data_IF_430470913793
#
_entry.id   IF_430470913793
#
_cell.length_a   1.000
_cell.length_b   1.000
_cell.length_c   1.000
_cell.angle_alpha   90.00
_cell.angle_beta   90.00
_cell.angle_gamma   90.00
#
_symmetry.space_group_name_H-M   'P 1'
#
loop_
_entity.id
_entity.type
_entity.pdbx_description
1 polymer ?
#
# COMPACT_ATOMS: atom_id res chain seq x y z
N UNK A 1 -48.87 48.82 9.58
CA UNK A 1 -47.89 46.78 9.39
C UNK A 1 -46.84 47.24 9.09
N UNK A 2 -45.76 47.00 10.78
CA UNK A 2 -44.67 46.98 10.63
C UNK A 2 -44.02 45.71 10.42
N UNK A 3 -42.79 45.16 9.29
CA UNK A 3 -42.48 44.90 8.99
C UNK A 3 -40.97 44.49 10.02
N UNK A 4 -41.07 43.56 11.18
CA UNK A 4 -39.58 42.99 11.29
C UNK A 4 -38.82 42.17 10.62
N UNK A 5 -37.86 42.99 10.52
CA UNK A 5 -36.99 41.90 10.21
C UNK A 5 -35.82 41.74 11.12
N UNK A 6 -35.74 40.30 11.19
CA UNK A 6 -35.04 39.81 12.23
C UNK A 6 -33.69 40.01 11.69
N UNK A 7 -32.83 40.73 12.29
CA UNK A 7 -31.63 40.90 12.30
C UNK A 7 -31.00 39.04 12.58
N UNK A 8 -30.73 38.39 11.58
CA UNK A 8 -29.85 36.83 11.32
C UNK A 8 -28.74 37.42 11.85
N UNK A 9 -27.96 37.04 13.38
CA UNK A 9 -26.59 37.22 13.91
C UNK A 9 -25.70 36.90 12.80
N UNK A 10 -24.69 38.00 12.62
CA UNK A 10 -23.91 37.36 12.13
C UNK A 10 -22.80 35.93 12.46
N UNK A 11 -22.94 35.71 13.97
CA UNK A 11 -22.33 35.05 14.73
C UNK A 11 -22.57 33.40 14.07
N UNK A 12 -24.23 33.25 13.67
CA UNK A 12 -25.08 32.16 13.39
C UNK A 12 -24.39 31.91 12.11
N UNK A 13 -23.93 32.87 11.17
CA UNK A 13 -23.41 32.79 9.79
C UNK A 13 -22.03 32.34 9.83
N UNK A 14 -21.21 32.96 10.91
CA UNK A 14 -20.04 32.70 10.64
C UNK A 14 -19.82 31.18 11.42
N UNK A 15 -20.61 30.40 12.05
CA UNK A 15 -20.55 29.24 12.39
C UNK A 15 -20.39 28.00 11.66
N UNK A 16 -22.01 28.32 10.68
CA UNK A 16 -21.82 27.53 9.97
C UNK A 16 -21.72 27.43 7.98
N UNK A 17 -20.60 28.67 8.35
CA UNK A 17 -19.22 28.76 7.59
C UNK A 17 -17.73 28.21 8.01
N UNK A 18 -18.02 28.10 8.99
CA UNK A 18 -16.80 26.84 9.81
C UNK A 18 -16.93 25.92 10.09
N UNK A 19 -18.26 25.56 10.06
CA UNK A 19 -18.95 23.67 9.88
C UNK A 19 -18.45 23.20 8.56
N UNK A 20 -18.46 23.88 7.36
CA UNK A 20 -18.40 23.43 6.32
C UNK A 20 -16.69 22.83 5.86
N UNK A 21 -15.83 22.93 7.17
CA UNK A 21 -14.17 22.91 6.70
C UNK A 21 -14.29 21.89 7.13
N UNK A 22 -14.49 20.73 7.25
CA UNK A 22 -13.58 19.17 8.46
C UNK A 22 -14.03 18.30 7.11
N UNK A 23 -13.94 18.18 5.92
CA UNK A 23 -13.81 16.87 5.57
C UNK A 23 -12.03 16.41 5.39
N UNK A 24 -11.92 16.02 6.63
CA UNK A 24 -10.15 15.61 6.77
C UNK A 24 -10.55 14.42 5.86
N UNK A 25 -9.97 14.45 4.14
CA UNK A 25 -9.77 13.44 3.41
C UNK A 25 -8.96 12.32 4.42
N UNK A 26 -9.64 11.45 4.85
CA UNK A 26 -8.56 10.11 5.07
C UNK A 26 -7.64 9.35 3.75
N UNK A 27 -6.65 9.92 4.02
CA UNK A 27 -5.36 9.67 3.01
C UNK A 27 -5.66 7.85 3.34
N UNK A 28 -6.25 6.86 2.53
CA UNK A 28 -6.82 5.28 2.34
C UNK A 28 -4.79 5.16 2.49
N UNK A 29 -4.26 4.41 3.46
CA UNK A 29 -3.02 4.04 3.42
C UNK A 29 -2.65 2.94 3.44
N UNK A 30 -1.99 2.76 2.14
CA UNK A 30 -1.73 0.85 1.47
C UNK A 30 -0.54 0.28 2.11
N UNK A 31 -0.89 -0.77 3.07
CA UNK A 31 -0.20 -1.67 3.28
C UNK A 31 0.65 -2.74 2.49
N UNK A 32 1.64 -2.44 2.17
CA UNK A 32 2.08 -3.40 1.48
C UNK A 32 3.52 -4.44 2.11
N UNK A 33 3.41 -5.76 2.43
CA UNK A 33 4.31 -6.40 3.19
C UNK A 33 4.62 -7.42 1.95
N UNK A 34 5.87 -7.86 2.39
CA UNK A 34 6.80 -8.98 1.65
C UNK A 34 7.22 -10.33 2.49
N UNK A 35 6.92 -11.10 2.41
CA UNK A 35 7.58 -12.70 3.66
C UNK A 35 8.43 -13.21 2.88
N UNK A 36 9.63 -13.78 3.23
CA UNK A 36 10.48 -14.71 3.05
C UNK A 36 9.60 -16.11 3.05
N UNK A 37 10.09 -16.99 1.94
CA UNK A 37 9.37 -17.98 1.30
C UNK A 37 9.98 -18.99 0.98
N UNK A 38 11.26 -18.61 0.44
CA UNK A 38 12.31 -19.39 -0.04
C UNK A 38 12.89 -20.38 0.01
N UNK A 39 12.92 -21.37 -0.26
CA UNK A 39 12.96 -22.92 -0.47
C UNK A 39 12.82 -23.12 0.90
N UNK A 40 11.64 -23.60 1.19
CA UNK A 40 10.46 -23.57 2.58
C UNK A 40 12.00 -23.17 4.26
N UNK A 41 12.28 -21.99 3.61
CA UNK A 41 12.74 -20.94 4.55
C UNK A 41 14.54 -21.63 4.52
N UNK A 42 14.84 -21.98 4.05
CA UNK A 42 15.86 -22.11 3.96
C UNK A 42 16.93 -21.24 3.71
N UNK A 43 16.61 -20.29 2.82
CA UNK A 43 17.38 -19.31 2.66
C UNK A 43 17.31 -18.11 2.50
N UNK A 44 17.98 -16.72 2.95
CA UNK A 44 18.04 -15.61 3.02
C UNK A 44 17.25 -14.59 1.91
N UNK A 45 16.85 -13.93 2.19
CA UNK A 45 15.88 -13.02 1.13
C UNK A 45 16.77 -11.32 1.07
N UNK A 46 17.68 -11.06 0.69
CA UNK A 46 17.37 -9.42 0.33
C UNK A 46 16.49 -8.67 -0.38
N UNK A 47 15.84 -7.73 0.10
CA UNK A 47 15.31 -6.67 -0.85
C UNK A 47 15.41 -5.54 -0.60
N UNK A 48 15.45 -4.71 -1.83
CA UNK A 48 15.25 -3.28 -1.73
C UNK A 48 14.52 -2.83 -3.05
N UNK A 49 13.64 -1.29 -2.36
CA UNK A 49 13.09 -1.01 -2.70
C UNK A 49 13.34 0.36 -3.05
N UNK A 50 14.77 0.89 -4.05
CA UNK A 50 15.36 2.29 -4.09
C UNK A 50 14.70 3.38 -4.48
N UNK A 51 13.27 3.38 -4.94
CA UNK A 51 12.04 4.57 -5.14
C UNK A 51 11.03 4.46 -4.08
N UNK A 52 11.46 3.68 -2.90
CA UNK A 52 10.89 4.19 -2.00
C UNK A 52 11.55 4.37 -0.80
N UNK A 53 12.66 3.63 -0.45
CA UNK A 53 13.56 3.85 0.62
C UNK A 53 15.00 3.78 -0.13
N UNK A 54 15.84 4.20 0.15
CA UNK A 54 17.75 3.68 0.44
C UNK A 54 17.98 2.65 0.98
N UNK A 55 17.35 1.98 1.51
CA UNK A 55 17.51 0.69 2.55
C UNK A 55 16.92 -0.33 1.67
N UNK A 56 17.66 -1.60 2.01
CA UNK A 56 17.37 -2.56 2.17
C UNK A 56 17.42 -3.82 3.52
N UNK A 57 16.75 -4.91 3.43
CA UNK A 57 16.33 -5.32 4.10
C UNK A 57 16.50 -6.57 4.31
N UNK A 58 17.23 -7.85 4.75
CA UNK A 58 17.88 -9.20 4.97
C UNK A 58 16.36 -9.48 5.74
N UNK A 59 16.10 -10.28 4.70
CA UNK A 59 14.47 -11.41 5.58
C UNK A 59 14.89 -12.69 5.77
N UNK A 60 15.21 -13.28 6.85
CA UNK A 60 15.57 -15.13 7.22
C UNK A 60 13.85 -15.75 6.78
N UNK A 61 14.67 -17.26 6.43
CA UNK A 61 13.28 -17.80 6.09
C UNK A 61 12.09 -17.71 7.62
N UNK A 62 10.41 -17.10 7.00
CA UNK A 62 9.27 -16.99 7.60
C UNK A 62 9.60 -15.50 7.86
N UNK A 63 10.53 -14.91 7.71
CA UNK A 63 10.20 -13.00 7.94
C UNK A 63 9.50 -12.56 7.14
N UNK A 64 9.40 -11.16 7.48
CA UNK A 64 8.30 -10.37 6.80
C UNK A 64 8.94 -8.72 7.18
N UNK A 65 9.04 -7.92 6.20
CA UNK A 65 9.01 -6.68 6.49
C UNK A 65 7.67 -5.65 5.34
N UNK A 66 7.41 -4.54 5.96
CA UNK A 66 5.84 -3.78 5.91
C UNK A 66 6.41 -2.83 5.94
N UNK A 67 6.08 -1.89 4.44
CA UNK A 67 5.71 -0.64 4.02
C UNK A 67 4.33 -0.28 4.11
N UNK A 68 4.39 1.21 4.80
CA UNK A 68 3.19 2.19 4.24
C UNK A 68 3.13 2.92 2.89
N UNK A 69 2.44 2.56 1.91
CA UNK A 69 2.29 3.08 1.10
C UNK A 69 1.58 4.53 1.13
N UNK A 70 1.65 5.75 1.44
CA UNK A 70 0.65 6.57 1.56
C UNK A 70 0.41 6.91 -0.11
N UNK A 71 0.74 6.82 -1.22
CA UNK A 71 0.83 6.98 -2.49
C UNK A 71 -0.39 6.06 -2.95
N UNK A 72 -1.33 5.14 -2.28
CA UNK A 72 -2.66 4.95 -2.69
C UNK A 72 -3.74 5.96 -2.59
N UNK A 73 -3.33 7.49 -2.71
CA UNK A 73 -4.29 8.41 -2.80
C UNK A 73 -4.15 9.15 -3.90
N UNK A 74 -3.31 8.62 -4.44
CA UNK A 74 -3.01 9.28 -5.84
C UNK A 74 -3.67 8.32 -6.92
N UNK A 75 -4.88 8.08 -7.28
CA UNK A 75 -5.58 7.43 -8.48
C UNK A 75 -4.90 7.66 -9.56
N UNK A 76 -3.87 8.13 -9.96
CA UNK A 76 -3.08 8.24 -10.95
C UNK A 76 -1.88 8.11 -11.08
N UNK A 77 -1.09 7.18 -11.25
CA UNK A 77 0.19 6.87 -12.16
C UNK A 77 1.08 6.83 -11.03
N UNK A 78 1.25 7.02 -9.62
CA UNK A 78 2.47 6.88 -8.96
C UNK A 78 4.15 6.13 -9.12
N UNK A 79 4.46 6.49 -8.67
CA UNK A 79 5.81 5.68 -9.03
C UNK A 79 5.90 4.33 -8.80
N UNK A 80 6.46 3.56 -9.67
CA UNK A 80 6.33 2.00 -9.40
C UNK A 80 6.94 1.77 -8.05
N UNK A 81 6.46 0.61 -7.32
CA UNK A 81 6.78 -0.11 -5.77
C UNK A 81 7.07 -1.22 -6.70
N UNK A 82 8.53 -0.84 -7.55
CA UNK A 82 9.54 -1.58 -7.86
C UNK A 82 10.49 -2.43 -6.57
N UNK A 83 10.70 -3.31 -6.32
CA UNK A 83 11.68 -3.82 -5.22
C UNK A 83 12.75 -5.01 -6.13
N UNK A 84 13.67 -4.77 -5.69
CA UNK A 84 14.50 -6.13 -6.26
C UNK A 84 14.36 -6.95 -5.18
N UNK A 85 14.54 -8.28 -5.33
CA UNK A 85 14.36 -9.66 -4.19
C UNK A 85 16.04 -10.36 -4.96
N UNK A 86 17.18 -10.45 -4.00
CA UNK A 86 18.10 -11.12 -4.22
C UNK A 86 18.46 -12.44 -3.27
N UNK A 87 18.58 -13.56 -3.58
CA UNK A 87 18.77 -14.57 -2.75
C UNK A 87 20.33 -15.37 -3.59
N UNK A 88 20.92 -16.44 -2.73
CA UNK A 88 21.63 -17.25 -3.15
C UNK A 88 21.81 -17.58 -4.39
N UNK A 89 21.87 -17.19 -5.64
CA UNK A 89 22.21 -17.75 -7.10
C UNK A 89 21.09 -16.92 -8.05
N UNK A 90 20.34 -15.94 -7.11
CA UNK A 90 19.15 -15.29 -8.24
C UNK A 90 18.90 -13.70 -8.07
N UNK A 91 18.58 -13.66 -8.54
CA UNK A 91 18.10 -11.94 -8.48
C UNK A 91 17.26 -11.58 -9.68
N UNK A 92 16.08 -10.91 -9.13
CA UNK A 92 14.63 -10.71 -9.55
C UNK A 92 14.61 -9.27 -9.07
N UNK A 93 13.76 -8.54 -10.20
CA UNK A 93 13.21 -7.34 -9.83
C UNK A 93 11.28 -7.75 -9.94
N UNK A 94 10.08 -6.82 -9.53
CA UNK A 94 9.06 -6.98 -9.25
C UNK A 94 8.68 -5.87 -9.01
N UNK A 95 7.21 -5.39 -9.50
CA UNK A 95 6.11 -4.32 -8.87
C UNK A 95 5.38 -4.14 -8.14
N UNK A 96 6.16 -4.38 -6.77
CA UNK A 96 4.92 -4.75 -5.97
C UNK A 96 3.31 -4.33 -5.51
N UNK A 97 3.30 -3.06 -6.40
CA UNK A 97 2.12 -2.40 -6.22
C UNK A 97 1.77 -2.10 -7.74
N UNK A 98 0.46 -2.29 -8.12
CA UNK A 98 0.26 -1.88 -9.69
C UNK A 98 -1.24 -1.23 -9.53
N UNK A 99 -1.68 -0.30 -9.65
CA UNK A 99 -3.27 -0.10 -10.03
C UNK A 99 -4.01 -0.43 -10.31
N UNK A 100 -3.40 -0.51 -11.87
CA UNK A 100 -4.28 -1.99 -12.68
C UNK A 100 -4.94 -3.19 -11.60
N UNK A 101 -3.70 -3.48 -11.11
CA UNK A 101 -4.13 -5.05 -10.52
C UNK A 101 -4.76 -4.90 -9.20
N UNK A 102 -4.26 -3.98 -8.27
CA UNK A 102 -4.10 -3.61 -7.04
C UNK A 102 -5.59 -2.49 -6.65
N UNK A 103 -6.47 -2.18 -7.17
CA UNK A 103 -6.90 -0.90 -7.02
C UNK A 103 -8.06 -1.06 -6.10
N UNK A 104 -8.16 -2.21 -5.76
CA UNK A 104 -9.50 -3.17 -5.11
C UNK A 104 -8.26 -3.74 -3.46
N UNK A 105 -7.72 -3.25 -3.18
CA UNK A 105 -6.97 -3.69 -2.10
C UNK A 105 -5.91 -2.93 -1.45
N UNK A 106 -6.58 -2.35 -0.05
CA UNK A 106 -5.72 -1.74 0.64
C UNK A 106 -4.65 -2.20 1.92
N UNK A 107 -4.48 -3.71 1.40
CA UNK A 107 -3.46 -4.51 2.18
C UNK A 107 -3.07 -5.20 0.89
N UNK A 108 -1.79 -5.39 0.76
CA UNK A 108 -0.89 -6.47 -0.45
C UNK A 108 0.21 -6.99 0.78
N UNK A 109 -0.10 -8.47 0.86
CA UNK A 109 0.69 -9.65 0.86
C UNK A 109 1.47 -10.27 -0.35
N UNK A 110 2.51 -10.31 -0.21
CA UNK A 110 3.45 -10.77 -0.93
C UNK A 110 4.43 -12.09 -0.41
N UNK A 111 4.16 -13.44 -0.61
CA UNK A 111 5.33 -14.49 -0.64
C UNK A 111 6.68 -14.41 -2.07
N UNK A 112 7.57 -14.53 -1.10
CA UNK A 112 8.82 -14.67 -2.75
C UNK A 112 9.22 -15.80 -1.94
N UNK A 113 8.94 -16.36 -3.22
CA UNK A 113 9.51 -17.87 -3.37
C UNK A 113 10.21 -17.75 -4.98
N UNK A 114 10.71 -19.02 -5.00
CA UNK A 114 11.97 -19.32 -6.30
C UNK A 114 10.52 -18.51 -7.52
N UNK A 115 10.22 -19.69 -7.98
CA UNK A 115 8.92 -19.44 -8.98
C UNK A 115 8.47 -18.21 -9.11
N UNK A 116 8.42 -18.06 -8.39
CA UNK A 116 7.64 -15.98 -8.32
C UNK A 116 7.33 -15.32 -6.93
N UNK A 117 6.44 -13.99 -7.32
CA UNK A 117 5.78 -13.55 -5.78
C UNK A 117 4.74 -14.19 -5.74
N UNK A 118 4.32 -14.22 -4.81
CA UNK A 118 2.56 -14.61 -4.74
C UNK A 118 1.89 -13.94 -3.81
N UNK A 119 0.63 -13.38 -4.30
CA UNK A 119 0.02 -12.39 -3.74
C UNK A 119 -1.16 -13.21 -3.06
N UNK A 120 -1.31 -12.92 -1.47
CA UNK A 120 -2.27 -13.22 0.00
C UNK A 120 -3.46 -12.31 0.03
N UNK A 121 -4.67 -13.39 -0.24
CA UNK A 121 -5.72 -12.42 -0.06
C UNK A 121 -6.48 -12.64 0.91
N UNK A 122 -6.51 -11.89 2.00
CA UNK A 122 -7.13 -11.81 3.70
C UNK A 122 -8.46 -12.13 3.40
N UNK A 123 -9.60 -13.32 2.32
CA UNK A 123 -10.67 -13.38 1.82
C UNK A 123 -10.54 -15.05 2.32
N UNK A 124 -11.73 -15.35 2.66
CA UNK A 124 -12.10 -16.65 2.89
C UNK A 124 -12.63 -16.94 1.29
N UNK A 125 -11.64 -18.27 0.72
CA UNK A 125 -11.61 -19.02 -0.08
C UNK A 125 -11.37 -18.18 -1.01
N UNK A 126 -10.09 -17.12 -0.97
CA UNK A 126 -9.66 -16.48 -2.35
C UNK A 126 -8.11 -17.37 -2.55
N UNK A 127 -7.86 -18.11 -3.75
CA UNK A 127 -6.76 -18.67 -3.84
C UNK A 127 -5.26 -17.81 -3.74
N UNK A 128 -4.15 -17.94 -3.48
CA UNK A 128 -3.32 -17.49 -4.06
C UNK A 128 -2.74 -17.02 -5.23
N UNK A 129 -2.52 -15.89 -5.96
CA UNK A 129 -2.10 -16.07 -7.10
C UNK A 129 -0.97 -15.58 -7.32
N UNK A 130 -0.19 -16.42 -7.88
CA UNK A 130 1.40 -16.10 -8.32
C UNK A 130 1.25 -15.72 -9.83
N UNK A 131 2.68 -14.59 -9.76
CA UNK A 131 3.06 -14.02 -10.56
C UNK A 131 4.71 -14.83 -11.26
N UNK A 132 5.04 -15.24 -12.42
CA UNK A 132 6.38 -15.83 -12.60
C UNK A 132 7.59 -14.63 -12.27
N UNK A 133 8.43 -14.64 -12.47
CA UNK A 133 9.63 -13.77 -12.26
C UNK A 133 10.01 -13.05 -14.18
N UNK A 134 10.51 -12.14 -14.28
CA UNK A 134 10.66 -11.30 -15.33
C UNK A 134 11.96 -11.93 -15.80
#
# INVERSE_FOLDING_TARGET
>A
MAISIKSVSFLWVLILILSSAHNSGVSAQLIIQVTNRLDNGSLDLTVACPNVESKSYLLHGGESHQWLNNAASTQSGGPPFSCSFQWKGASHMFNMYDPSRDFDSDELHWYIKETGPCRLYNRPKQPTICSNWE
#
